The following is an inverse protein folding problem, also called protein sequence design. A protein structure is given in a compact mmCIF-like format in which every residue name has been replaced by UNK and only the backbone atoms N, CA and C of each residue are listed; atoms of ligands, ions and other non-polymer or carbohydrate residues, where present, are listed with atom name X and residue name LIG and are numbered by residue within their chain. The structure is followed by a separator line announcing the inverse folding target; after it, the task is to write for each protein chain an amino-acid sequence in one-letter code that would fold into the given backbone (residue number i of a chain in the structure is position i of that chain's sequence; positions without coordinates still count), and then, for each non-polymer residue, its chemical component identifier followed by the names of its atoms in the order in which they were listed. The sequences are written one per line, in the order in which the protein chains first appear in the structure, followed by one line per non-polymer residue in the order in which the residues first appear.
data_IF_961790962636
#
_entry.id   IF_961790962636
#
_cell.length_a   1.000
_cell.length_b   1.000
_cell.length_c   1.000
_cell.angle_alpha   90.00
_cell.angle_beta   90.00
_cell.angle_gamma   90.00
#
_symmetry.space_group_name_H-M   'P 1'
#
loop_
_entity.id
_entity.type
_entity.pdbx_description
1 polymer ?
#
# COMPACT_ATOMS: atom_id res chain seq x y z
N UNK A 1 -30.27 -1.15 0.57
CA UNK A 1 -29.22 -1.54 -0.31
C UNK A 1 -28.33 -0.96 0.49
N UNK A 2 -27.22 -1.65 1.38
CA UNK A 2 -26.03 -0.94 1.91
C UNK A 2 -24.80 -0.92 1.23
N UNK A 3 -24.65 0.67 0.67
CA UNK A 3 -23.71 0.93 -0.19
C UNK A 3 -22.07 0.32 0.69
N UNK A 4 -21.85 -0.66 0.13
CA UNK A 4 -20.69 -0.91 0.95
C UNK A 4 -19.29 0.04 0.34
N UNK A 5 -18.64 0.30 1.32
CA UNK A 5 -17.98 1.37 1.41
C UNK A 5 -16.83 0.84 0.35
N UNK A 6 -16.37 1.43 -0.77
CA UNK A 6 -15.44 0.87 -1.17
C UNK A 6 -14.18 1.34 -0.67
N UNK A 7 -13.48 0.22 0.33
CA UNK A 7 -12.32 0.33 0.92
C UNK A 7 -10.94 1.19 -0.01
N UNK A 8 -10.90 2.42 1.03
CA UNK A 8 -10.03 3.36 0.43
C UNK A 8 -8.28 3.01 0.19
N UNK A 9 -7.31 3.35 -0.28
CA UNK A 9 -6.00 2.39 -0.44
C UNK A 9 -5.44 2.48 1.27
N UNK A 10 -5.79 3.25 1.73
CA UNK A 10 -5.45 3.14 3.35
C UNK A 10 -6.04 1.93 4.07
N UNK A 11 -7.30 1.89 3.79
CA UNK A 11 -7.84 0.70 4.20
C UNK A 11 -7.69 -0.83 4.29
N UNK A 12 -7.44 -0.53 2.77
CA UNK A 12 -6.89 -2.32 2.38
C UNK A 12 -4.92 -2.44 2.35
N UNK A 13 -4.60 -0.61 2.75
CA UNK A 13 -3.11 -1.40 3.59
C UNK A 13 -2.86 -1.74 4.30
N UNK A 14 -3.28 -0.89 5.48
CA UNK A 14 -3.29 -1.27 7.05
C UNK A 14 -4.13 -3.16 6.83
N UNK A 15 -4.80 -3.29 6.40
CA UNK A 15 -5.06 -4.56 6.51
C UNK A 15 -4.01 -5.55 5.61
N UNK A 16 -3.52 -5.39 4.63
CA UNK A 16 -2.15 -5.95 4.36
C UNK A 16 -1.03 -5.84 5.34
N UNK A 17 -0.81 -4.74 5.72
CA UNK A 17 0.03 -4.54 6.70
C UNK A 17 0.14 -5.37 8.01
N UNK A 18 -1.10 -5.85 8.45
CA UNK A 18 -1.44 -6.21 9.68
C UNK A 18 -1.43 -7.89 9.50
N UNK A 19 -1.39 -8.32 8.25
CA UNK A 19 -1.40 -9.82 7.78
C UNK A 19 -0.13 -10.15 7.73
N UNK A 20 0.92 -9.19 6.94
CA UNK A 20 2.15 -9.60 6.78
C UNK A 20 2.91 -9.27 8.13
N UNK A 21 2.93 -8.37 9.30
CA UNK A 21 3.48 -8.25 10.01
C UNK A 21 2.75 -9.34 11.45
N UNK A 22 1.41 -9.63 10.74
CA UNK A 22 1.09 -10.53 11.92
C UNK A 22 0.74 -9.58 13.10
N UNK A 23 0.75 -8.45 13.06
CA UNK A 23 0.22 -7.61 14.30
C UNK A 23 -1.47 -7.90 14.41
N UNK A 24 -0.99 -8.05 15.97
CA UNK A 24 -2.40 -7.85 16.93
C UNK A 24 -2.77 -6.81 17.45
N UNK A 25 -4.05 -6.21 18.12
CA UNK A 25 -4.01 -5.21 18.73
C UNK A 25 -4.05 -3.70 18.62
N UNK A 26 -3.09 -3.14 17.96
CA UNK A 26 -3.02 -2.10 17.86
C UNK A 26 -3.38 -1.34 16.45
N UNK A 27 -4.28 -0.61 16.54
CA UNK A 27 -4.97 0.05 15.34
C UNK A 27 -3.70 0.49 14.36
N UNK A 28 -3.94 0.11 13.48
CA UNK A 28 -3.02 0.74 11.99
C UNK A 28 -3.43 1.98 11.73
N UNK A 29 -2.65 3.06 11.54
CA UNK A 29 -3.33 4.80 10.95
C UNK A 29 -2.34 5.18 9.68
N UNK A 30 -2.72 6.18 9.15
CA UNK A 30 -1.69 6.89 8.42
C UNK A 30 0.06 7.54 9.06
N UNK A 31 -0.22 7.49 10.32
CA UNK A 31 0.67 8.12 11.39
C UNK A 31 1.64 7.26 11.33
N UNK A 32 1.14 5.84 11.10
CA UNK A 32 1.83 4.96 11.53
C UNK A 32 2.92 4.55 11.36
N UNK A 33 4.38 4.63 11.89
CA UNK A 33 5.77 4.25 11.60
C UNK A 33 6.35 3.20 11.16
N UNK A 34 6.30 2.22 9.97
CA UNK A 34 6.82 1.19 9.41
C UNK A 34 7.67 0.65 10.44
N UNK A 35 8.83 1.12 11.15
CA UNK A 35 9.68 0.56 12.16
C UNK A 35 8.90 0.41 13.59
N UNK A 36 7.89 1.10 13.90
CA UNK A 36 7.00 0.83 15.34
C UNK A 36 6.25 -0.22 14.92
N UNK A 37 6.25 -1.05 14.05
CA UNK A 37 4.92 -1.79 13.65
C UNK A 37 5.82 -3.46 14.45
N UNK A 38 5.06 -3.88 14.69
CA UNK A 38 5.78 -5.41 15.82
C UNK A 38 5.76 -6.62 14.54
N UNK A 39 7.13 -7.25 14.38
CA UNK A 39 7.62 -7.73 13.26
C UNK A 39 7.89 -7.50 11.70
N UNK A 40 8.23 -5.76 11.89
CA UNK A 40 8.58 -5.30 10.71
C UNK A 40 9.89 -6.34 10.74
N UNK A 41 10.18 -6.08 9.28
CA UNK A 41 11.67 -6.80 9.08
C UNK A 41 11.77 -6.37 7.10
N UNK A 42 13.10 -6.09 7.19
CA UNK A 42 13.01 -6.44 5.34
C UNK A 42 12.20 -7.74 4.25
N UNK A 43 12.29 -8.81 5.16
CA UNK A 43 11.40 -9.81 4.76
C UNK A 43 9.93 -8.91 4.34
N UNK A 44 9.33 -8.88 5.74
CA UNK A 44 8.06 -8.34 5.83
C UNK A 44 7.85 -7.06 4.20
N UNK A 45 8.91 -6.02 4.49
CA UNK A 45 8.60 -4.81 3.54
C UNK A 45 8.79 -5.17 1.92
N UNK A 46 9.58 -6.54 1.62
CA UNK A 46 9.29 -6.52 0.23
C UNK A 46 8.21 -7.83 -0.08
N UNK A 47 8.00 -8.36 1.03
CA UNK A 47 6.78 -9.18 0.70
C UNK A 47 5.43 -8.05 0.52
N UNK A 48 5.22 -6.94 1.44
CA UNK A 48 4.03 -6.11 1.61
C UNK A 48 4.45 -5.34 0.04
N UNK A 49 5.44 -5.27 -0.75
CA UNK A 49 5.60 -4.65 -1.91
C UNK A 49 5.10 -5.47 -2.84
N UNK A 50 5.67 -6.72 -3.13
CA UNK A 50 4.95 -7.32 -4.25
C UNK A 50 3.42 -7.21 -3.72
N UNK A 51 2.56 -7.50 -2.86
CA UNK A 51 1.50 -7.21 -2.60
C UNK A 51 0.82 -6.32 -3.28
N UNK A 52 1.35 -4.76 -2.82
CA UNK A 52 0.95 -3.70 -3.41
C UNK A 52 1.11 -3.86 -4.88
N UNK A 53 1.99 -4.28 -5.61
CA UNK A 53 2.06 -4.41 -7.02
C UNK A 53 1.10 -4.85 -7.20
N UNK A 54 0.91 -6.40 -7.07
CA UNK A 54 0.06 -6.67 -7.07
C UNK A 54 -1.63 -6.37 -7.30
N UNK A 55 -2.09 -5.77 -6.14
CA UNK A 55 -3.56 -5.33 -5.78
C UNK A 55 -3.65 -4.29 -6.95
N UNK A 56 -2.71 -3.04 -6.38
CA UNK A 56 -3.07 -2.12 -7.25
C UNK A 56 -2.65 -1.99 -8.65
N UNK A 57 -1.90 -2.69 -9.06
CA UNK A 57 -1.51 -2.85 -11.03
C UNK A 57 -0.41 -1.87 -10.85
N UNK A 58 0.52 -1.30 -9.91
CA UNK A 58 1.70 -0.38 -9.70
C UNK A 58 2.80 -1.07 -9.85
N UNK A 59 4.24 -0.37 -10.07
CA UNK A 59 5.55 -0.74 -10.26
C UNK A 59 5.97 0.08 -9.42
N UNK A 60 6.88 0.03 -8.06
CA UNK A 60 7.30 0.22 -7.53
C UNK A 60 8.90 0.61 -7.91
N UNK A 61 9.75 1.99 -7.69
CA UNK A 61 11.03 1.92 -7.52
C UNK A 61 11.44 1.32 -5.80
N UNK A 62 12.50 0.03 -5.49
CA UNK A 62 12.66 -0.13 -4.25
C UNK A 62 13.23 0.48 -3.44
N UNK A 63 14.19 1.48 -4.10
CA UNK A 63 15.09 2.30 -3.39
C UNK A 63 13.48 3.56 -2.40
N UNK A 64 13.66 4.04 -3.43
CA UNK A 64 12.24 4.77 -3.11
C UNK A 64 10.70 4.49 -1.99
N UNK A 65 10.88 3.11 -2.23
CA UNK A 65 9.54 2.40 -1.26
C UNK A 65 10.67 2.21 0.03
N UNK A 66 11.62 1.64 -0.09
CA UNK A 66 12.30 1.89 1.40
C UNK A 66 12.83 2.78 2.12
N UNK A 67 12.48 3.97 1.21
CA UNK A 67 12.52 5.33 1.80
C UNK A 67 11.70 5.77 2.45
N UNK A 68 10.04 5.06 2.47
CA UNK A 68 8.87 5.49 2.73
C UNK A 68 8.95 5.20 4.39
N UNK A 69 8.87 6.07 5.59
CA UNK A 69 8.33 6.05 6.87
C UNK A 69 7.37 5.54 7.46
N UNK A 70 6.13 5.51 6.80
CA UNK A 70 4.50 6.13 7.34
C UNK A 70 3.89 4.91 6.06
N UNK A 71 2.48 4.59 7.19
CA UNK A 71 1.71 4.01 6.33
C UNK A 71 1.04 5.01 5.25
N UNK A 72 0.83 6.43 5.97
CA UNK A 72 -0.29 7.33 4.94
C UNK A 72 0.62 7.51 3.98
N UNK A 73 2.01 7.94 4.10
CA UNK A 73 2.78 8.26 2.96
C UNK A 73 2.85 7.00 1.89
N UNK A 74 2.69 5.86 1.87
CA UNK A 74 2.63 4.28 1.27
C UNK A 74 1.56 4.79 0.65
N UNK A 75 0.65 5.17 1.24
CA UNK A 75 -1.16 5.02 0.53
C UNK A 75 -1.00 6.05 -0.51
N UNK A 76 -0.32 7.57 -0.23
CA UNK A 76 -0.47 8.29 -0.84
C UNK A 76 0.60 8.19 -2.33
N UNK A 77 1.63 7.79 -2.24
CA UNK A 77 2.62 6.98 -3.23
C UNK A 77 2.16 6.25 -4.06
N UNK A 78 1.10 5.08 -3.13
CA UNK A 78 0.38 4.29 -4.43
C UNK A 78 -0.57 5.02 -5.15
N UNK A 79 -1.35 5.95 -4.70
CA UNK A 79 -2.59 6.54 -5.58
C UNK A 79 -1.78 7.54 -6.22
N UNK A 80 -0.52 7.99 -6.31
CA UNK A 80 0.63 8.48 -7.19
C UNK A 80 0.66 7.31 -8.36
N UNK A 81 1.20 6.40 -8.29
CA UNK A 81 1.86 5.55 -9.18
C UNK A 81 0.37 4.94 -10.18
N UNK A 82 -1.03 4.66 -9.06
CA UNK A 82 -1.75 4.02 -9.98
C UNK A 82 -2.46 5.33 -10.98
N UNK A 83 -2.38 6.87 -10.62
CA UNK A 83 -2.37 7.77 -11.66
C UNK A 83 -1.37 7.96 -13.15
N UNK A 84 -0.69 7.37 -12.48
CA UNK A 84 0.70 7.35 -13.79
C UNK A 84 0.60 6.65 -14.64
N UNK A 85 -0.14 5.07 -13.87
CA UNK A 85 -0.29 4.03 -14.83
C UNK A 85 -1.77 3.86 -15.49
N UNK A 86 -2.65 4.76 -15.69
CA UNK A 86 -3.88 5.01 -16.21
C UNK A 86 -3.28 5.38 -17.78
N UNK A 87 -3.77 4.54 -18.40
CA UNK A 87 -3.71 5.02 -20.22
C UNK A 87 -4.30 6.75 -19.95
N UNK A 88 -4.05 7.26 -21.10
CA UNK A 88 -4.51 8.33 -21.21
C UNK A 88 -6.24 7.76 -22.07
N UNK A 89 -7.16 8.91 -21.51
CA UNK A 89 -8.21 9.47 -22.02
C UNK A 89 -8.77 9.37 -23.26
N UNK A 90 -8.66 7.93 -24.25
CA UNK A 90 -8.62 7.79 -25.18
C UNK A 90 -7.58 6.99 -26.21
N UNK A 91 -7.08 6.53 -25.46
CA UNK A 91 -6.01 5.67 -25.94
C UNK A 91 -6.25 4.48 -26.49
N UNK A 92 -6.58 4.16 -27.34
CA UNK A 92 -6.70 2.52 -28.39
C UNK A 92 -6.13 1.45 -27.40
N UNK A 93 -7.42 0.91 -26.93
CA UNK A 93 -6.42 -0.36 -25.97
C UNK A 93 -6.56 -1.32 -27.28
N UNK A 94 -5.13 -2.40 -27.24
CA UNK A 94 -4.70 -3.24 -28.08
C UNK A 94 -5.26 -4.42 -28.33
#
# INVERSE_FOLDING_TARGET
MRRVPVPEPLDDLTRLIAQTTRERGRPITGESRFEGLGNWSSLAALRLLTLIEQRWGVTFDLRAYLAIETVGDLAEAIKAAERANRPAPGAPVP
#
